data_IF_749020005364
#
_entry.id   IF_749020005364
#
_cell.length_a   1.000
_cell.length_b   1.000
_cell.length_c   1.000
_cell.angle_alpha   90.00
_cell.angle_beta   90.00
_cell.angle_gamma   90.00
#
_symmetry.space_group_name_H-M   'P 1'
#
loop_
_entity.id
_entity.type
_entity.pdbx_description
1 polymer ?
#
# COMPACT_ATOMS: atom_id res chain seq x y z
N UNK A 1 8.17 3.24 -16.21
CA UNK A 1 6.53 2.70 -15.66
C UNK A 1 6.86 3.76 -14.19
N UNK A 2 5.98 4.23 -13.78
CA UNK A 2 5.71 4.66 -12.37
C UNK A 2 5.59 3.65 -11.29
N UNK A 3 5.93 3.03 -10.33
CA UNK A 3 5.22 2.29 -9.27
C UNK A 3 4.98 2.52 -8.12
N UNK A 4 3.82 1.96 -7.48
CA UNK A 4 3.55 2.13 -6.45
C UNK A 4 3.72 1.29 -5.36
N UNK A 5 3.29 1.92 -3.77
CA UNK A 5 3.82 0.44 -2.84
C UNK A 5 2.68 0.80 -2.12
N UNK A 6 1.91 -0.76 -2.22
CA UNK A 6 0.59 -0.54 -1.32
C UNK A 6 1.17 -1.49 0.08
N UNK A 7 0.95 -0.31 1.46
CA UNK A 7 0.87 -0.61 2.72
C UNK A 7 0.00 -0.72 3.35
N UNK A 8 0.21 -1.21 4.77
CA UNK A 8 -1.23 -1.76 5.25
C UNK A 8 -1.34 -2.33 6.83
N UNK A 9 -1.63 -2.01 7.68
CA UNK A 9 -1.95 -3.25 8.51
C UNK A 9 -2.46 -4.76 8.31
N UNK A 10 -1.80 -5.83 9.52
CA UNK A 10 -2.48 -7.22 8.71
C UNK A 10 -4.63 -7.01 8.95
N UNK A 11 -4.89 -7.61 8.13
CA UNK A 11 -6.27 -7.33 7.86
C UNK A 11 -6.93 -5.61 7.85
N UNK A 12 -6.01 -5.21 7.37
CA UNK A 12 -6.75 -3.96 6.82
C UNK A 12 -7.58 -3.94 5.86
N UNK A 13 -7.61 -5.03 4.76
CA UNK A 13 -8.66 -5.01 3.47
C UNK A 13 -7.57 -4.70 2.28
N UNK A 14 -6.40 -4.82 2.38
CA UNK A 14 -5.42 -4.35 1.48
C UNK A 14 -5.43 -5.39 0.17
N UNK A 15 -5.96 -6.64 0.71
CA UNK A 15 -5.87 -7.24 -0.42
C UNK A 15 -7.26 -6.95 -1.44
N UNK A 16 -8.51 -6.48 -0.99
CA UNK A 16 -9.35 -6.01 -1.56
C UNK A 16 -9.01 -4.66 -2.45
N UNK A 17 -8.59 -4.08 -1.83
CA UNK A 17 -7.93 -2.51 -2.53
C UNK A 17 -6.91 -2.88 -4.21
N UNK A 18 -5.46 -4.10 -3.46
CA UNK A 18 -5.03 -4.67 -4.52
C UNK A 18 -6.08 -5.18 -5.68
N UNK A 19 -7.03 -6.18 -5.68
CA UNK A 19 -7.77 -6.06 -6.57
C UNK A 19 -8.11 -5.28 -7.45
N UNK A 20 -9.17 -4.04 -6.93
CA UNK A 20 -9.45 -3.36 -6.94
C UNK A 20 -9.19 -2.40 -8.44
N UNK A 21 -7.33 -1.71 -7.89
CA UNK A 21 -6.84 -1.42 -8.60
C UNK A 21 -5.84 -1.85 -9.36
N UNK A 22 -5.64 -3.55 -9.62
CA UNK A 22 -5.18 -3.87 -10.45
C UNK A 22 -6.09 -5.12 -11.44
N UNK A 23 -7.77 -4.93 -10.92
CA UNK A 23 -8.55 -5.77 -11.90
C UNK A 23 -8.17 -7.33 -11.91
N UNK A 24 -7.73 -7.35 -10.67
CA UNK A 24 -7.23 -8.93 -10.48
C UNK A 24 -6.42 -9.59 -11.15
N UNK A 25 -5.45 -8.60 -11.98
CA UNK A 25 -4.15 -8.57 -12.67
C UNK A 25 -3.03 -9.08 -11.84
N UNK A 26 -2.59 -10.22 -11.14
CA UNK A 26 -1.12 -9.92 -10.59
C UNK A 26 -0.65 -11.21 -10.82
N UNK A 27 1.12 -11.10 -10.43
CA UNK A 27 1.48 -12.17 -10.32
C UNK A 27 2.22 -12.80 -9.08
N UNK A 28 2.25 -13.83 -8.53
CA UNK A 28 2.07 -13.94 -7.36
C UNK A 28 4.05 -14.56 -7.38
N UNK A 29 5.04 -14.47 -6.23
CA UNK A 29 6.31 -15.04 -6.43
C UNK A 29 6.65 -14.86 -4.75
N UNK A 30 8.19 -15.36 -4.25
CA UNK A 30 8.21 -15.18 -3.18
C UNK A 30 9.55 -14.07 -3.19
N UNK A 31 9.49 -13.67 -2.21
CA UNK A 31 10.76 -12.68 -1.99
C UNK A 31 12.14 -13.65 -1.81
N UNK A 32 13.13 -13.02 -2.19
CA UNK A 32 13.98 -14.18 -2.47
C UNK A 32 14.91 -14.86 -0.95
N UNK A 33 14.64 -16.04 -1.36
CA UNK A 33 15.55 -16.77 -0.14
C UNK A 33 14.47 -17.06 1.09
N UNK A 34 12.99 -16.60 0.66
CA UNK A 34 12.20 -16.88 1.83
C UNK A 34 10.54 -17.07 1.56
N UNK A 35 9.79 -17.42 2.49
CA UNK A 35 8.67 -18.07 2.43
C UNK A 35 7.32 -16.95 1.64
N UNK A 36 7.92 -15.49 2.21
CA UNK A 36 6.87 -14.67 2.32
C UNK A 36 6.41 -14.23 0.83
N UNK A 37 5.21 -13.91 0.63
CA UNK A 37 4.95 -13.87 -1.20
C UNK A 37 5.31 -12.59 -1.28
N UNK A 38 5.68 -12.29 -2.85
CA UNK A 38 5.63 -10.94 -3.10
C UNK A 38 4.23 -10.57 -4.43
N UNK A 39 3.75 -9.97 -4.20
CA UNK A 39 2.31 -9.85 -5.08
C UNK A 39 2.63 -8.45 -5.98
N UNK A 40 2.81 -8.44 -7.27
CA UNK A 40 2.85 -7.28 -8.45
C UNK A 40 1.77 -7.01 -9.09
N UNK A 41 1.15 -6.29 -9.23
CA UNK A 41 0.05 -6.15 -10.40
C UNK A 41 0.29 -5.04 -10.74
N UNK A 42 -0.54 -4.90 -12.10
CA UNK A 42 -0.66 -3.38 -12.92
C UNK A 42 -2.16 -2.82 -12.60
N UNK A 43 -1.80 -1.68 -12.47
CA UNK A 43 -3.09 -0.34 -12.67
C UNK A 43 -3.11 0.17 -13.84
N UNK A 44 -3.83 1.21 -13.75
CA UNK A 44 -4.19 1.94 -15.00
C UNK A 44 -5.02 3.50 -14.18
N UNK A 45 -4.20 4.62 -14.54
CA UNK A 45 -4.91 6.23 -14.28
C UNK A 45 -5.87 6.26 -14.98
N UNK A 46 -6.71 7.12 -14.61
CA UNK A 46 -7.59 7.73 -15.75
C UNK A 46 -7.32 8.62 -17.00
N UNK A 47 -5.83 8.72 -17.08
CA UNK A 47 -5.77 9.58 -18.12
C UNK A 47 -4.70 8.60 -18.93
N UNK A 48 -5.07 6.95 -18.95
CA UNK A 48 -4.20 5.89 -19.54
C UNK A 48 -2.83 5.34 -18.93
N UNK A 49 -1.89 6.47 -17.82
CA UNK A 49 -1.04 6.16 -17.36
C UNK A 49 -0.74 4.81 -16.83
N UNK A 50 0.07 3.84 -16.89
CA UNK A 50 0.54 2.52 -16.85
C UNK A 50 0.66 2.61 -15.06
N UNK A 51 0.73 1.87 -14.16
CA UNK A 51 1.77 1.90 -13.04
C UNK A 51 1.76 0.68 -12.70
N UNK A 52 3.00 -0.05 -12.21
CA UNK A 52 2.94 -0.99 -11.12
C UNK A 52 2.67 -1.03 -9.58
N UNK A 53 1.69 -1.98 -9.55
CA UNK A 53 1.51 -1.75 -8.01
C UNK A 53 2.18 -3.29 -7.34
N UNK A 54 2.87 -2.83 -6.19
CA UNK A 54 3.32 -3.94 -5.08
C UNK A 54 2.67 -3.65 -4.23
N UNK A 55 2.27 -5.56 -3.57
CA UNK A 55 1.94 -5.57 -2.21
C UNK A 55 2.68 -5.75 -1.31
N UNK A 56 2.87 -5.20 -0.24
CA UNK A 56 3.58 -5.50 0.86
C UNK A 56 2.87 -6.28 1.95
N UNK A 57 3.95 -7.44 2.56
CA UNK A 57 3.30 -7.91 3.92
C UNK A 57 2.53 -6.89 4.84
N UNK A 58 1.88 -6.89 5.63
CA UNK A 58 1.14 -6.27 6.40
C UNK A 58 2.10 -6.05 7.44
N UNK A 59 2.09 -5.27 8.30
CA UNK A 59 2.91 -4.60 9.08
C UNK A 59 1.77 -3.30 9.94
N UNK A 60 2.07 -3.48 11.43
CA UNK A 60 1.62 -2.33 12.31
C UNK A 60 2.23 -1.18 12.04
N UNK A 61 3.86 -1.42 11.74
CA UNK A 61 4.64 -0.64 11.90
C UNK A 61 6.19 -0.31 11.28
N UNK A 62 7.32 0.26 11.41
CA UNK A 62 8.32 0.24 10.80
C UNK A 62 9.38 -0.22 11.62
N UNK A 63 9.52 -0.25 12.90
CA UNK A 63 9.76 -1.12 14.02
C UNK A 63 9.05 -2.61 13.83
N UNK A 64 9.98 -3.49 13.29
CA UNK A 64 9.90 -5.20 12.75
C UNK A 64 9.75 -6.04 14.15
N UNK A 65 8.47 -6.59 14.27
CA UNK A 65 8.60 -7.52 15.38
C UNK A 65 8.42 -9.03 15.30
N UNK A 66 8.00 -8.96 13.38
CA UNK A 66 8.22 -10.08 12.60
C UNK A 66 8.96 -9.97 11.76
N UNK A 67 8.99 -11.37 10.81
CA UNK A 67 9.96 -11.42 9.64
C UNK A 67 9.50 -10.53 8.38
N UNK A 68 8.08 -10.61 8.52
CA UNK A 68 7.03 -10.16 7.12
C UNK A 68 7.18 -8.20 7.53
N UNK A 69 7.63 -8.07 8.97
CA UNK A 69 7.77 -6.63 8.59
C UNK A 69 9.19 -6.26 8.57
N UNK A 70 9.66 -7.35 8.87
CA UNK A 70 11.25 -6.52 8.49
C UNK A 70 11.29 -6.59 6.99
N UNK A 71 10.64 -7.15 5.63
CA UNK A 71 10.84 -6.81 4.56
C UNK A 71 10.46 -5.62 4.22
N UNK A 72 9.10 -5.26 5.13
CA UNK A 72 8.51 -3.89 5.11
C UNK A 72 9.80 -2.41 5.33
N UNK A 73 10.06 -2.49 6.22
CA UNK A 73 10.92 -1.84 6.83
C UNK A 73 12.64 -1.74 5.98
N UNK A 74 13.04 -2.86 5.64
CA UNK A 74 14.08 -3.14 5.10
C UNK A 74 13.92 -2.11 3.49
N UNK A 75 13.27 -2.38 3.00
CA UNK A 75 12.48 -1.69 1.40
C UNK A 75 12.60 -0.19 2.13
N UNK A 76 11.83 0.33 2.92
CA UNK A 76 11.56 1.70 3.32
C UNK A 76 13.43 2.44 3.22
N UNK A 77 14.22 1.50 4.18
CA UNK A 77 15.36 2.15 4.64
C UNK A 77 15.72 2.48 2.84
N UNK A 78 15.49 1.54 2.39
CA UNK A 78 16.40 1.65 0.44
C UNK A 78 15.21 3.22 0.19
N UNK A 79 14.40 3.15 0.12
CA UNK A 79 13.62 4.44 -0.23
C UNK A 79 14.61 5.80 0.21
N UNK A 80 14.52 5.60 1.93
CA UNK A 80 15.49 6.71 2.11
C UNK A 80 16.99 7.14 1.80
N UNK A 81 17.52 5.95 1.43
CA UNK A 81 18.49 6.53 0.85
C UNK A 81 18.65 6.52 -0.69
N UNK A 82 17.35 6.47 -1.49
CA UNK A 82 17.12 6.93 -2.53
C UNK A 82 17.26 5.94 -3.65
N UNK A 83 17.06 4.92 -3.16
CA UNK A 83 17.39 3.41 -3.94
C UNK A 83 15.51 3.18 -4.55
N UNK A 84 15.10 3.51 -5.73
CA UNK A 84 14.40 3.45 -6.33
C UNK A 84 13.12 3.03 -5.27
N UNK A 85 12.80 4.83 -4.72
CA UNK A 85 11.46 4.65 -3.80
C UNK A 85 10.45 4.90 -5.25
N UNK A 86 9.19 4.68 -4.80
CA UNK A 86 7.68 4.82 -5.04
C UNK A 86 7.41 6.60 -5.92
N UNK A 87 6.69 6.25 -6.58
CA UNK A 87 6.32 7.31 -6.84
C UNK A 87 4.91 7.79 -5.83
N UNK A 88 4.36 7.43 -5.53
CA UNK A 88 3.33 7.31 -4.31
C UNK A 88 3.22 5.52 -3.70
N UNK A 89 2.85 6.42 -1.92
CA UNK A 89 2.68 5.21 -1.43
C UNK A 89 0.89 5.20 -1.28
N UNK A 90 0.33 4.29 -1.23
CA UNK A 90 -1.22 3.87 -0.52
C UNK A 90 -1.25 2.87 0.73
N UNK A 91 -1.57 3.71 1.62
CA UNK A 91 -1.66 3.54 3.01
C UNK A 91 -3.16 3.22 3.31
N UNK A 92 -3.24 1.89 3.15
CA UNK A 92 -4.46 1.54 3.29
C UNK A 92 -5.00 1.48 4.67
N UNK A 93 -6.19 1.89 5.17
CA UNK A 93 -6.20 2.39 6.42
C UNK A 93 -8.14 1.50 6.85
N UNK A 94 -8.05 0.33 8.13
CA UNK A 94 -9.28 0.24 8.78
C UNK A 94 -9.63 1.60 8.99
N UNK A 95 -11.45 1.58 8.78
CA UNK A 95 -11.95 2.55 9.15
C UNK A 95 -12.58 2.21 10.79
N UNK A 96 -12.60 1.07 11.25
CA UNK A 96 -13.12 0.32 12.44
C UNK A 96 -11.91 0.83 13.27
N UNK A 97 -11.00 0.66 12.93
CA UNK A 97 -9.95 0.63 13.49
C UNK A 97 -8.93 1.92 13.42
N UNK A 98 -8.97 3.22 13.17
CA UNK A 98 -8.09 4.03 12.88
C UNK A 98 -6.92 4.86 13.77
N UNK A 99 -6.94 4.77 14.87
CA UNK A 99 -5.69 4.63 15.77
C UNK A 99 -4.73 3.75 15.52
N UNK A 100 -5.12 2.85 15.50
CA UNK A 100 -3.89 1.71 14.90
C UNK A 100 -3.09 1.70 13.91
N UNK A 101 -4.24 1.99 12.67
CA UNK A 101 -3.66 1.97 11.38
C UNK A 101 -3.06 2.89 11.29
N UNK A 102 -3.33 4.08 11.71
CA UNK A 102 -2.63 5.59 11.21
C UNK A 102 -1.23 5.93 12.07
N UNK A 103 -0.84 4.77 12.90
CA UNK A 103 0.25 4.79 13.34
C UNK A 103 1.48 4.55 12.66
N UNK A 104 0.95 3.80 11.46
CA UNK A 104 1.46 3.67 10.05
C UNK A 104 2.19 4.57 9.36
N UNK A 105 0.70 5.25 8.82
CA UNK A 105 1.05 6.05 8.40
C UNK A 105 1.93 7.47 8.49
N UNK A 106 1.89 7.27 9.60
CA UNK A 106 2.05 8.67 10.04
C UNK A 106 3.94 8.59 10.14
N UNK A 107 4.47 7.37 10.38
CA UNK A 107 5.91 6.94 10.46
C UNK A 107 5.97 7.19 8.71
N UNK A 108 5.40 6.42 7.92
CA UNK A 108 5.32 6.81 6.13
C UNK A 108 5.50 8.25 5.71
N UNK A 109 4.70 9.10 6.54
CA UNK A 109 4.57 10.46 6.36
C UNK A 109 5.70 11.25 6.09
N UNK A 110 6.80 10.95 7.02
CA UNK A 110 8.19 11.69 7.64
C UNK A 110 9.31 11.08 5.71
N UNK A 111 8.97 9.98 5.36
CA UNK A 111 10.13 9.86 3.97
C UNK A 111 10.09 10.92 2.86
N UNK A 112 8.63 11.84 2.98
CA UNK A 112 8.57 12.81 1.76
C UNK A 112 7.84 12.56 0.42
N UNK A 113 8.07 11.01 0.50
CA UNK A 113 7.02 10.41 -0.53
C UNK A 113 5.54 10.67 -0.36
N UNK A 114 5.07 11.03 -1.75
CA UNK A 114 3.69 10.98 -1.48
C UNK A 114 2.54 10.07 -1.39
N UNK A 115 1.71 10.17 -0.18
CA UNK A 115 1.04 8.77 0.01
C UNK A 115 -0.54 9.47 -0.02
N UNK A 116 -1.26 8.46 -0.18
CA UNK A 116 -2.77 8.38 -0.90
C UNK A 116 -3.29 7.64 0.62
N UNK A 117 -4.04 7.90 1.51
CA UNK A 117 -4.66 6.91 2.48
C UNK A 117 -6.22 6.40 1.55
N UNK A 118 -6.21 5.26 1.58
CA UNK A 118 -7.20 4.38 1.21
C UNK A 118 -7.98 3.93 2.49
N UNK A 119 -9.03 4.54 2.45
CA UNK A 119 -10.42 4.47 3.92
C UNK A 119 -10.78 3.48 3.51
N UNK A 120 -10.73 1.90 4.25
CA UNK A 120 -11.43 0.76 3.84
C UNK A 120 -12.27 0.53 5.34
N UNK A 121 -13.56 -0.49 4.99
CA UNK A 121 -14.61 -0.69 5.85
C UNK A 121 -14.77 0.11 6.06
N UNK A 122 -15.45 0.87 5.43
CA UNK A 122 -15.98 2.12 5.44
C UNK A 122 -17.77 1.86 5.66
N UNK A 123 -18.15 0.96 4.85
CA UNK A 123 -18.99 0.43 4.65
C UNK A 123 -19.48 -0.41 6.13
N UNK A 124 -18.84 -0.45 6.81
CA UNK A 124 -19.17 -1.19 8.59
C UNK A 124 -19.09 0.13 9.47
N UNK A 125 -19.21 1.19 8.89
CA UNK A 125 -18.66 2.56 9.67
C UNK A 125 -20.49 2.98 9.44
N UNK A 126 -19.98 3.69 8.06
CA UNK A 126 -20.85 4.15 7.50
C UNK A 126 -21.19 4.00 5.88
N UNK A 127 -22.18 4.26 5.46
CA UNK A 127 -22.29 3.91 4.21
C UNK A 127 -21.64 5.06 3.16
N UNK A 128 -20.62 5.28 3.08
CA UNK A 128 -20.10 6.38 2.07
C UNK A 128 -19.36 5.45 1.30
N UNK A 129 -18.38 6.61 0.30
CA UNK A 129 -17.88 5.85 -0.65
C UNK A 129 -17.19 5.00 -0.58
N UNK A 130 -17.32 4.11 -1.95
CA UNK A 130 -16.13 3.26 -2.30
C UNK A 130 -14.86 3.98 -2.88
N UNK A 131 -13.75 3.37 -2.63
CA UNK A 131 -12.27 4.45 -3.09
C UNK A 131 -12.33 3.60 -4.47
N UNK A 132 -11.88 3.98 -5.47
CA UNK A 132 -11.81 3.65 -6.77
C UNK A 132 -10.22 4.66 -7.15
N UNK A 133 -9.45 4.37 -8.40
CA UNK A 133 -8.32 4.99 -8.79
C UNK A 133 -8.54 6.26 -9.26
N UNK A 134 -10.12 6.59 -9.52
CA UNK A 134 -9.66 8.10 -9.75
C UNK A 134 -9.33 9.02 -8.71
N UNK A 135 -10.02 8.17 -7.47
CA UNK A 135 -9.99 8.98 -6.45
C UNK A 135 -8.86 8.96 -5.74
N UNK A 136 -8.09 8.27 -5.49
CA UNK A 136 -6.76 8.36 -5.75
C UNK A 136 -5.65 8.97 -6.62
N UNK A 137 -6.16 9.21 -7.49
CA UNK A 137 -5.25 10.46 -8.49
C UNK A 137 -5.22 11.77 -7.83
N UNK A 138 -6.53 12.06 -7.74
CA UNK A 138 -6.86 13.08 -7.32
C UNK A 138 -6.13 13.42 -6.04
N UNK A 139 -6.24 12.32 -5.49
CA UNK A 139 -5.01 12.74 -4.13
C UNK A 139 -3.59 12.73 -4.32
N UNK A 140 -3.27 12.08 -5.73
CA UNK A 140 -2.03 11.98 -5.90
C UNK A 140 -1.31 13.97 -6.56
N UNK A 141 -2.69 14.54 -6.82
CA UNK A 141 -2.02 15.79 -7.57
C UNK A 141 -1.71 16.71 -6.30
#
# INVERSE_FOLDING_TARGET
VPWVALVGNPNSGKTAIFNLLTGMDQKVSNYPGITVEKKLGTGQFNDGTVYHLLDFPGTYSLTPESFDERIVAEQVLQWIHGENPPAVIVSVVDATNLSRNLYLTTQLLDLGIPIVIALNMMDLVDHTEKIDPSSLKKWLG
#
